data_IF_236027466688
#
_entry.id   IF_236027466688
#
_cell.length_a   1.000
_cell.length_b   1.000
_cell.length_c   1.000
_cell.angle_alpha   90.00
_cell.angle_beta   90.00
_cell.angle_gamma   90.00
#
_symmetry.space_group_name_H-M   'P 1'
#
loop_
_entity.id
_entity.type
_entity.pdbx_description
1 polymer ?
#
# COMPACT_ATOMS: atom_id res chain seq x y z
N UNK A 1 -23.15 2.77 52.41
CA UNK A 1 -22.27 1.83 51.06
C UNK A 1 -21.45 3.07 50.77
N UNK A 2 -20.21 3.08 51.20
CA UNK A 2 -19.36 3.85 49.92
C UNK A 2 -18.67 3.52 48.62
N UNK A 3 -18.82 4.37 47.56
CA UNK A 3 -18.49 4.06 46.37
C UNK A 3 -17.07 3.56 46.25
N UNK A 4 -16.70 2.42 45.75
CA UNK A 4 -15.33 1.69 45.48
C UNK A 4 -14.89 2.88 44.06
N UNK A 5 -14.26 3.59 43.70
CA UNK A 5 -14.49 4.91 42.92
C UNK A 5 -12.68 3.38 41.97
N UNK A 6 -12.70 3.08 40.96
CA UNK A 6 -11.06 2.42 40.40
C UNK A 6 -10.32 3.71 40.79
N UNK A 7 -9.37 3.27 41.88
CA UNK A 7 -7.76 3.76 41.76
C UNK A 7 -7.31 3.79 40.38
N UNK A 8 -7.20 4.76 39.91
CA UNK A 8 -6.10 4.51 38.56
C UNK A 8 -4.67 4.80 38.98
N UNK A 9 -3.81 3.74 39.55
CA UNK A 9 -2.97 3.61 40.13
C UNK A 9 -1.91 3.19 38.95
N UNK A 10 -1.16 4.27 37.95
CA UNK A 10 -0.40 4.09 37.32
C UNK A 10 0.74 3.65 38.22
N UNK A 11 1.34 2.38 37.72
CA UNK A 11 2.21 1.33 38.71
C UNK A 11 3.56 2.08 37.84
N UNK A 12 4.56 2.60 39.06
CA UNK A 12 5.64 3.43 38.15
C UNK A 12 6.47 2.28 37.98
N UNK A 13 6.91 1.19 38.63
CA UNK A 13 7.69 0.32 37.83
C UNK A 13 6.84 -0.27 36.02
N UNK A 14 5.82 0.03 36.02
CA UNK A 14 5.18 -0.92 34.67
C UNK A 14 5.97 0.10 33.84
N UNK A 15 6.85 -0.83 33.10
CA UNK A 15 7.66 -0.53 31.61
C UNK A 15 6.68 -0.07 30.58
N UNK A 16 7.34 1.07 29.99
CA UNK A 16 6.40 1.06 28.85
C UNK A 16 6.29 -0.01 27.90
N UNK A 17 5.10 -0.33 27.36
CA UNK A 17 5.18 -1.33 26.01
C UNK A 17 6.24 -1.15 25.11
N UNK A 18 6.60 -1.92 24.94
CA UNK A 18 8.11 -2.31 23.70
C UNK A 18 7.39 -1.41 22.35
N UNK A 19 8.01 -0.48 22.15
CA UNK A 19 7.74 0.27 21.03
C UNK A 19 7.11 -1.20 19.82
N UNK A 20 5.65 -0.93 19.16
CA UNK A 20 5.74 -2.04 18.07
C UNK A 20 6.12 -1.57 16.99
N UNK A 21 6.87 -2.75 16.38
CA UNK A 21 8.00 -2.30 15.20
C UNK A 21 6.84 -1.84 13.78
N UNK A 22 7.32 -0.94 13.20
CA UNK A 22 6.74 -0.62 11.96
C UNK A 22 6.58 -1.56 11.39
N UNK A 23 5.55 -2.65 10.92
CA UNK A 23 5.36 -3.50 9.75
C UNK A 23 5.32 -3.42 8.11
N UNK A 24 6.86 -2.51 7.69
CA UNK A 24 7.05 -2.12 6.72
C UNK A 24 6.89 -3.46 5.60
N UNK A 25 7.22 -4.36 5.71
CA UNK A 25 7.47 -5.55 4.90
C UNK A 25 6.16 -5.84 4.38
N UNK A 26 5.44 -6.27 5.56
CA UNK A 26 3.63 -6.68 5.48
C UNK A 26 3.00 -5.39 4.50
N UNK A 27 3.04 -3.86 4.68
CA UNK A 27 2.94 -3.11 4.02
C UNK A 27 3.17 -3.10 2.10
N UNK A 28 4.53 -3.44 2.68
CA UNK A 28 5.26 -3.83 0.79
C UNK A 28 4.58 -4.90 0.47
N UNK A 29 4.37 -6.20 0.61
CA UNK A 29 3.67 -7.53 0.60
C UNK A 29 2.47 -7.32 0.00
N UNK A 30 1.46 -6.86 0.52
CA UNK A 30 0.16 -6.04 0.24
C UNK A 30 0.17 -5.09 -0.67
N UNK A 31 1.09 -4.20 -1.12
CA UNK A 31 1.34 -3.24 -2.44
C UNK A 31 1.96 -4.23 -3.39
N UNK A 32 2.80 -5.31 -3.42
CA UNK A 32 2.74 -5.85 -4.52
C UNK A 32 1.65 -7.06 -4.78
N UNK A 33 0.93 -7.41 -3.97
CA UNK A 33 -0.35 -8.75 -4.53
C UNK A 33 -1.46 -7.96 -5.05
N UNK A 34 -1.79 -6.43 -4.73
CA UNK A 34 -2.57 -5.22 -5.46
C UNK A 34 -2.26 -4.77 -6.40
N UNK A 35 -0.98 -4.42 -6.86
CA UNK A 35 -0.18 -3.58 -7.90
C UNK A 35 -0.36 -5.19 -8.85
N UNK A 36 -0.16 -6.31 -8.85
CA UNK A 36 0.12 -7.70 -9.46
C UNK A 36 -1.75 -7.88 -9.58
N UNK A 37 -2.68 -7.85 -8.91
CA UNK A 37 -4.00 -8.22 -9.70
C UNK A 37 -4.32 -6.88 -9.87
N UNK A 38 -4.24 -5.98 -10.44
CA UNK A 38 -4.36 -4.51 -10.94
C UNK A 38 -4.01 -4.93 -12.16
N UNK A 39 -2.58 -5.22 -12.24
CA UNK A 39 -1.97 -5.12 -13.47
C UNK A 39 -2.95 -6.29 -14.51
N UNK A 40 -3.00 -7.72 -13.66
CA UNK A 40 -3.54 -8.70 -14.47
C UNK A 40 -4.91 -8.17 -15.00
N UNK A 41 -6.29 -7.93 -14.40
CA UNK A 41 -6.88 -6.72 -14.62
C UNK A 41 -6.96 -5.95 -15.46
N UNK A 42 -6.11 -4.91 -15.68
CA UNK A 42 -5.92 -4.74 -16.99
C UNK A 42 -4.94 -5.21 -18.21
N UNK A 43 -4.53 -5.90 -18.19
CA UNK A 43 -3.86 -6.53 -19.11
C UNK A 43 -4.39 -7.69 -19.54
N UNK A 44 -5.60 -8.35 -18.92
CA UNK A 44 -6.44 -9.55 -19.62
C UNK A 44 -7.72 -9.49 -19.13
N UNK A 45 -8.33 -8.62 -18.44
CA UNK A 45 -9.55 -8.32 -17.98
C UNK A 45 -10.51 -7.85 -18.97
N UNK A 46 -9.88 -6.28 -18.92
CA UNK A 46 -10.20 -5.41 -19.70
C UNK A 46 -10.26 -5.62 -20.85
N UNK A 47 -8.70 -6.59 -21.79
CA UNK A 47 -9.16 -6.27 -23.33
C UNK A 47 -9.74 -7.67 -23.25
N UNK A 48 -10.04 -8.84 -22.65
CA UNK A 48 -11.33 -10.28 -23.28
C UNK A 48 -12.43 -9.23 -22.76
N UNK A 49 -12.98 -8.48 -22.02
CA UNK A 49 -14.55 -7.45 -22.21
C UNK A 49 -14.17 -6.98 -23.50
N UNK A 50 -13.75 -6.02 -23.91
CA UNK A 50 -14.04 -5.42 -24.91
C UNK A 50 -14.18 -6.50 -26.23
N UNK A 51 -13.20 -7.44 -26.13
CA UNK A 51 -13.22 -8.49 -27.61
C UNK A 51 -14.81 -9.37 -27.25
N UNK A 52 -15.40 -9.68 -25.97
CA UNK A 52 -16.19 -9.79 -25.96
C UNK A 52 -17.97 -8.72 -26.09
N UNK A 53 -17.06 -7.57 -26.47
CA UNK A 53 -18.52 -6.74 -26.54
C UNK A 53 -18.04 -5.99 -28.02
N UNK A 54 -17.03 -6.89 -28.67
CA UNK A 54 -17.02 -6.46 -30.20
C UNK A 54 -16.13 -5.61 -30.48
N UNK A 55 -15.97 -4.49 -29.38
CA UNK A 55 -15.35 -3.45 -29.55
C UNK A 55 -13.60 -3.44 -29.88
N UNK A 56 -13.24 -4.57 -29.84
CA UNK A 56 -11.93 -4.57 -30.31
C UNK A 56 -11.68 -6.08 -31.02
N UNK A 57 -11.21 -5.98 -32.55
CA UNK A 57 -11.01 -7.61 -33.21
C UNK A 57 -10.00 -8.64 -32.39
N UNK A 58 -10.43 -9.61 -32.56
CA UNK A 58 -9.80 -10.68 -31.95
C UNK A 58 -8.18 -10.65 -32.77
N UNK A 59 -7.27 -11.05 -31.78
CA UNK A 59 -6.03 -10.98 -32.50
C UNK A 59 -5.71 -11.92 -33.45
N UNK A 60 -4.86 -12.03 -33.99
CA UNK A 60 -4.68 -12.96 -35.31
C UNK A 60 -3.49 -14.33 -34.14
N UNK A 61 -3.82 -15.04 -34.88
CA UNK A 61 -2.91 -16.22 -34.38
C UNK A 61 -1.34 -16.28 -34.54
N UNK A 62 -0.34 -16.11 -33.02
CA UNK A 62 0.59 -15.80 -33.44
C UNK A 62 1.43 -14.52 -32.96
N UNK A 63 0.35 -13.19 -33.00
CA UNK A 63 0.93 -12.17 -32.30
C UNK A 63 -0.05 -12.08 -31.01
N UNK A 64 0.48 -12.35 -30.11
CA UNK A 64 -0.25 -12.21 -28.53
C UNK A 64 0.10 -11.44 -27.63
N UNK A 65 -0.44 -9.55 -27.82
CA UNK A 65 -0.14 -8.50 -27.64
C UNK A 65 0.25 -8.62 -25.80
N UNK A 66 -0.36 -9.26 -25.28
CA UNK A 66 -0.46 -9.38 -23.74
C UNK A 66 -0.08 -9.87 -22.79
N UNK A 67 1.23 -10.37 -23.16
CA UNK A 67 2.28 -10.26 -22.34
C UNK A 67 3.18 -9.35 -22.16
N UNK A 68 3.53 -8.67 -22.96
CA UNK A 68 4.11 -7.35 -23.12
C UNK A 68 3.06 -6.05 -22.71
N UNK A 69 2.06 -6.00 -22.91
CA UNK A 69 1.08 -5.14 -21.46
C UNK A 69 0.88 -5.48 -20.67
N UNK A 70 0.63 -6.62 -20.15
CA UNK A 70 1.04 -7.02 -18.93
C UNK A 70 2.38 -6.22 -18.33
N UNK A 71 3.43 -6.54 -19.13
CA UNK A 71 4.55 -6.07 -18.40
C UNK A 71 4.88 -4.39 -17.71
N UNK A 72 4.35 -3.79 -19.25
CA UNK A 72 3.94 -2.32 -19.46
C UNK A 72 3.17 -2.34 -18.34
N UNK A 73 2.14 -2.29 -17.90
CA UNK A 73 1.10 -2.21 -17.03
C UNK A 73 1.14 -2.52 -16.11
N UNK A 74 1.95 -3.56 -15.53
CA UNK A 74 2.59 -3.83 -13.89
C UNK A 74 3.43 -2.82 -13.54
N UNK A 75 4.78 -2.66 -14.80
CA UNK A 75 5.76 -1.49 -14.36
C UNK A 75 5.02 -0.36 -13.91
N UNK A 76 4.11 0.43 -14.64
CA UNK A 76 3.49 1.52 -14.39
C UNK A 76 2.52 1.34 -13.34
N UNK A 77 2.03 0.64 -12.67
CA UNK A 77 1.09 0.19 -11.48
C UNK A 77 2.38 0.11 -10.55
N UNK A 78 2.97 -0.49 -10.22
CA UNK A 78 4.09 -0.47 -9.72
C UNK A 78 5.08 0.79 -9.28
N UNK A 79 5.49 1.39 -10.27
CA UNK A 79 6.33 2.79 -10.14
C UNK A 79 5.27 3.98 -9.82
N UNK A 80 3.44 3.64 -9.80
CA UNK A 80 2.71 4.40 -9.05
C UNK A 80 2.73 4.21 -8.02
N UNK A 81 2.81 3.31 -7.40
CA UNK A 81 2.63 2.92 -5.91
C UNK A 81 3.64 2.83 -5.62
N UNK A 82 5.28 2.80 -6.06
CA UNK A 82 6.25 2.74 -5.21
C UNK A 82 6.41 4.77 -5.17
N UNK A 83 6.09 5.71 -5.96
CA UNK A 83 6.11 6.93 -6.22
C UNK A 83 5.06 7.28 -4.57
N UNK A 84 3.64 6.91 -4.49
CA UNK A 84 3.00 7.35 -3.71
C UNK A 84 3.70 6.98 -2.38
N UNK A 85 4.45 5.69 -2.45
CA UNK A 85 4.83 5.42 -0.45
C UNK A 85 6.68 6.17 -0.56
N UNK A 86 6.82 6.67 -1.48
CA UNK A 86 8.14 7.56 -1.36
C UNK A 86 7.49 8.80 -1.01
N UNK A 87 6.43 9.33 -1.80
CA UNK A 87 5.91 10.52 -1.07
C UNK A 87 5.49 10.50 0.02
N UNK A 88 4.70 9.56 0.83
CA UNK A 88 4.13 9.01 1.80
C UNK A 88 5.37 9.21 3.09
N UNK A 89 6.79 8.55 2.45
CA UNK A 89 7.50 8.48 3.74
C UNK A 89 8.46 10.14 3.61
N UNK A 90 8.07 11.04 2.49
CA UNK A 90 8.62 12.28 2.79
C UNK A 90 7.93 12.90 3.62
N UNK A 91 6.81 13.18 3.28
CA UNK A 91 5.74 13.32 4.33
C UNK A 91 5.82 13.04 5.61
N UNK A 92 5.85 11.67 5.90
CA UNK A 92 5.94 11.09 7.21
C UNK A 92 7.67 11.83 8.15
N UNK A 93 8.79 11.72 7.42
CA UNK A 93 10.12 12.00 8.03
C UNK A 93 9.81 13.86 8.21
N UNK A 94 9.07 14.38 7.19
CA UNK A 94 8.79 16.29 7.55
C UNK A 94 8.17 16.34 8.92
N UNK A 95 6.78 15.45 8.89
CA UNK A 95 6.18 15.53 10.44
C UNK A 95 6.70 15.20 11.47
N UNK A 96 7.58 13.68 11.37
CA UNK A 96 8.79 13.85 12.21
C UNK A 96 9.22 14.50 12.89
N UNK A 97 10.23 15.41 12.13
CA UNK A 97 10.59 16.82 12.54
C UNK A 97 10.24 18.08 12.65
N UNK A 98 9.38 17.82 12.47
CA UNK A 98 7.84 19.25 13.03
C UNK A 98 7.59 18.96 14.42
N UNK A 99 7.54 17.21 14.74
CA UNK A 99 7.29 17.62 16.35
C UNK A 99 8.14 17.50 16.88
N UNK A 100 9.33 16.86 16.81
CA UNK A 100 11.04 17.02 17.26
C UNK A 100 10.89 18.70 17.91
N UNK A 101 10.88 19.71 16.63
CA UNK A 101 10.96 20.76 16.98
C UNK A 101 10.06 21.55 18.27
N UNK A 102 8.76 20.60 18.74
CA UNK A 102 8.14 21.62 19.57
C UNK A 102 8.60 20.82 21.03
N UNK A 103 9.11 19.38 21.32
CA UNK A 103 10.14 19.02 22.31
C UNK A 103 10.83 19.75 22.76
N UNK A 104 12.21 20.44 21.85
CA UNK A 104 12.67 21.48 22.22
C UNK A 104 12.95 22.98 22.65
N UNK A 105 11.34 23.42 22.98
CA UNK A 105 10.91 24.57 24.04
C UNK A 105 10.43 24.37 24.82
#
# INVERSE_FOLDING_TARGET
MPHNAPSFTIDPDEAPPPPRKPRTLHVLLMLVIAAAAFSYLWAYALPDVLIANDLLPRWPDGTDPRPRRLGIAFAGVMGAFLALGMMARIVSSRQMRSIDAMGDE
#
